data_IF_079962806924
#
_entry.id   IF_079962806924
#
_cell.length_a   1.000
_cell.length_b   1.000
_cell.length_c   1.000
_cell.angle_alpha   90.00
_cell.angle_beta   90.00
_cell.angle_gamma   90.00
#
_symmetry.space_group_name_H-M   'P 1'
#
loop_
_entity.id
_entity.type
_entity.pdbx_description
1 polymer ?
#
# COMPACT_ATOMS: atom_id res chain seq x y z
N UNK A 1 -5.88 -23.50 21.90
CA UNK A 1 -4.60 -24.01 22.51
C UNK A 1 -3.99 -22.39 22.42
N UNK A 2 -4.18 -22.48 24.02
CA UNK A 2 -3.42 -21.06 24.43
C UNK A 2 -2.14 -21.10 25.08
N UNK A 3 -1.82 -22.50 25.23
CA UNK A 3 -0.44 -22.82 25.89
C UNK A 3 1.02 -22.61 24.66
N UNK A 4 0.08 -23.10 23.59
CA UNK A 4 1.09 -23.15 22.02
C UNK A 4 1.39 -21.55 21.59
N UNK A 5 0.30 -20.99 21.64
CA UNK A 5 0.07 -19.21 21.63
C UNK A 5 1.36 -18.67 22.40
N UNK A 6 0.96 -18.96 23.67
CA UNK A 6 1.87 -18.06 24.85
C UNK A 6 3.55 -18.99 24.31
N UNK A 7 3.55 -19.84 24.11
CA UNK A 7 5.21 -20.84 23.82
C UNK A 7 5.73 -20.77 22.43
N UNK A 8 4.97 -21.03 21.45
CA UNK A 8 5.21 -20.97 20.19
C UNK A 8 5.18 -19.56 19.93
N UNK A 9 4.08 -18.77 19.36
CA UNK A 9 3.36 -18.13 18.63
C UNK A 9 4.11 -16.86 19.17
N UNK A 10 4.55 -16.62 20.71
CA UNK A 10 5.35 -15.48 21.47
C UNK A 10 6.88 -15.73 20.43
N UNK A 11 7.14 -16.66 20.48
CA UNK A 11 8.23 -16.62 20.80
C UNK A 11 8.79 -16.71 19.30
N UNK A 12 7.82 -17.15 18.32
CA UNK A 12 8.28 -16.74 16.73
C UNK A 12 8.07 -15.52 16.34
N UNK A 13 7.04 -14.75 17.26
CA UNK A 13 6.73 -13.33 16.65
C UNK A 13 7.92 -12.72 17.36
N UNK A 14 8.63 -12.96 18.59
CA UNK A 14 9.74 -12.06 18.87
C UNK A 14 10.91 -12.18 17.98
N UNK A 15 10.70 -13.45 18.10
CA UNK A 15 12.36 -14.11 16.74
C UNK A 15 12.18 -13.34 15.47
N UNK A 16 11.03 -13.23 14.90
CA UNK A 16 10.72 -12.04 13.52
C UNK A 16 10.70 -10.49 13.84
N UNK A 17 10.41 -10.13 15.15
CA UNK A 17 10.42 -8.61 15.34
C UNK A 17 11.70 -8.38 16.17
N UNK A 18 12.66 -8.89 16.30
CA UNK A 18 14.13 -8.85 16.58
C UNK A 18 15.19 -8.89 15.53
N UNK A 19 15.05 -8.44 14.85
CA UNK A 19 16.07 -7.99 13.63
C UNK A 19 16.96 -7.86 14.01
N UNK A 20 18.65 -8.11 13.90
CA UNK A 20 19.82 -7.61 13.85
C UNK A 20 20.06 -6.39 13.70
N UNK A 21 18.95 -5.31 13.41
CA UNK A 21 19.43 -3.61 12.75
C UNK A 21 19.65 -3.07 14.17
N UNK A 22 20.69 -2.60 13.94
CA UNK A 22 21.29 -1.24 15.12
C UNK A 22 20.86 0.19 14.62
N UNK A 23 21.38 0.96 15.39
CA UNK A 23 21.08 2.51 15.24
C UNK A 23 22.75 2.65 15.86
N UNK A 24 23.31 3.51 14.62
CA UNK A 24 24.60 4.22 14.90
C UNK A 24 24.78 5.85 14.74
N UNK A 25 25.95 6.19 15.38
CA UNK A 25 25.53 7.53 14.38
C UNK A 25 25.38 7.94 13.35
N UNK A 26 25.18 8.84 13.04
CA UNK A 26 25.16 9.66 11.27
C UNK A 26 26.59 9.92 11.55
N UNK A 27 27.11 10.52 12.31
CA UNK A 27 28.68 10.98 12.07
C UNK A 27 28.80 11.31 13.74
N UNK A 28 30.67 11.35 13.55
CA UNK A 28 31.24 11.77 15.10
C UNK A 28 32.29 10.31 15.39
N UNK A 29 32.77 10.81 16.26
CA UNK A 29 33.76 9.73 17.06
C UNK A 29 33.48 9.40 17.95
N UNK A 30 31.75 9.32 18.43
CA UNK A 30 31.29 8.67 19.77
C UNK A 30 30.19 7.13 19.03
N UNK A 31 31.06 6.16 19.42
CA UNK A 31 30.67 4.78 19.43
C UNK A 31 29.60 4.36 20.17
N UNK A 32 28.35 4.87 19.77
CA UNK A 32 27.01 4.94 20.78
C UNK A 32 26.49 3.36 19.15
N UNK A 33 26.09 1.92 20.27
CA UNK A 33 25.30 1.21 19.07
C UNK A 33 23.95 0.82 19.76
N UNK A 34 23.15 0.98 19.45
CA UNK A 34 21.58 1.03 19.72
C UNK A 34 21.20 -0.49 19.21
N UNK A 35 20.56 -1.36 19.87
CA UNK A 35 20.27 -2.37 19.54
C UNK A 35 18.56 -2.57 20.13
N UNK A 36 17.51 -2.40 19.04
CA UNK A 36 16.22 -2.57 19.54
C UNK A 36 15.52 -3.59 19.78
N UNK A 37 14.92 -4.08 20.95
CA UNK A 37 14.25 -5.16 21.80
C UNK A 37 13.49 -5.25 21.83
N UNK A 38 12.25 -5.94 20.76
CA UNK A 38 11.03 -6.28 20.93
C UNK A 38 10.34 -7.32 21.81
N UNK A 39 10.02 -6.74 23.54
CA UNK A 39 9.55 -7.95 24.53
C UNK A 39 7.84 -7.83 23.99
N UNK A 40 7.92 -9.59 24.33
CA UNK A 40 6.39 -9.54 24.48
C UNK A 40 6.35 -10.95 25.85
N UNK A 41 5.17 -10.25 26.70
CA UNK A 41 5.36 -11.28 27.80
C UNK A 41 3.48 -11.68 27.70
N UNK A 42 2.62 -12.78 27.84
CA UNK A 42 2.02 -13.70 28.07
C UNK A 42 1.90 -13.27 29.74
N UNK A 43 0.46 -12.00 30.27
CA UNK A 43 0.39 -12.11 31.92
C UNK A 43 -1.12 -12.61 32.00
N UNK A 44 -1.09 -13.02 32.99
CA UNK A 44 -2.74 -13.35 33.45
C UNK A 44 -3.18 -11.50 33.90
N UNK A 45 -4.95 -11.37 33.32
CA UNK A 45 -5.56 -10.63 32.59
C UNK A 45 -5.25 -9.91 33.77
N UNK A 46 -5.36 -9.77 34.98
CA UNK A 46 -5.22 -9.25 36.24
C UNK A 46 -3.31 -8.06 36.53
N UNK A 47 -3.17 -9.18 35.80
CA UNK A 47 -1.46 -8.57 36.22
C UNK A 47 -0.63 -7.92 35.35
N UNK A 48 -1.33 -7.32 33.93
CA UNK A 48 -0.73 -6.67 33.16
C UNK A 48 -0.47 -5.04 33.38
N UNK A 49 0.06 -4.27 33.01
CA UNK A 49 0.56 -2.77 33.03
C UNK A 49 -0.59 -1.95 31.73
N UNK A 50 -0.05 -0.83 32.18
CA UNK A 50 -1.30 0.53 31.34
C UNK A 50 -1.21 0.26 30.21
N UNK A 51 -0.43 -0.46 29.66
CA UNK A 51 0.22 -0.88 28.23
C UNK A 51 -0.14 -2.19 28.14
N UNK A 52 -1.23 -3.34 28.51
CA UNK A 52 -1.81 -4.45 28.61
C UNK A 52 -2.98 -4.45 26.97
N UNK A 53 -3.24 -5.38 26.28
CA UNK A 53 -3.60 -5.66 26.06
C UNK A 53 -4.27 -7.35 25.96
N UNK A 54 -5.80 -7.01 26.46
CA UNK A 54 -6.39 -8.62 26.69
C UNK A 54 -6.36 -9.23 25.33
N UNK A 55 -5.74 -10.76 25.44
CA UNK A 55 -5.53 -11.83 24.37
C UNK A 55 -6.60 -12.69 24.51
N UNK A 56 -7.94 -12.58 23.36
CA UNK A 56 -8.84 -14.08 23.70
C UNK A 56 -7.85 -14.90 22.25
N UNK A 57 -8.22 -16.01 22.70
CA UNK A 57 -8.31 -17.24 21.56
C UNK A 57 -9.63 -17.80 21.68
N UNK A 58 -10.03 -17.18 20.29
CA UNK A 58 -11.08 -18.42 19.30
C UNK A 58 -11.00 -19.92 18.87
N UNK A 59 -11.36 -20.12 18.34
CA UNK A 59 -12.10 -21.03 17.34
C UNK A 59 -11.62 -20.79 16.63
N UNK A 60 -11.38 -21.94 15.07
CA UNK A 60 -10.91 -21.46 14.38
C UNK A 60 -11.53 -20.60 12.59
N UNK A 61 -12.61 -20.66 13.33
CA UNK A 61 -13.76 -19.86 12.57
C UNK A 61 -13.82 -18.11 12.61
N UNK A 62 -13.29 -17.55 14.16
CA UNK A 62 -13.36 -16.52 13.98
C UNK A 62 -11.72 -15.34 14.08
N UNK A 63 -11.35 -15.07 13.01
CA UNK A 63 -10.56 -14.00 12.83
C UNK A 63 -8.96 -13.71 13.36
N UNK A 64 -7.86 -13.22 13.24
CA UNK A 64 -6.76 -12.48 13.55
C UNK A 64 -6.94 -11.23 13.31
N UNK A 65 -7.17 -10.06 14.73
CA UNK A 65 -7.35 -8.76 14.57
C UNK A 65 -6.31 -8.29 16.38
N UNK A 66 -5.71 -7.43 15.97
CA UNK A 66 -5.24 -6.62 17.35
C UNK A 66 -5.86 -5.25 17.53
N UNK A 67 -6.78 -4.58 18.29
CA UNK A 67 -6.92 -3.22 18.40
C UNK A 67 -6.50 -2.77 19.97
N UNK A 68 -6.23 -1.36 20.25
CA UNK A 68 -5.75 -0.52 21.27
C UNK A 68 -6.54 -1.77 22.61
N UNK A 69 -6.42 -2.00 23.44
CA UNK A 69 -6.51 -2.70 24.54
C UNK A 69 -7.31 -4.15 23.93
N UNK A 70 -7.88 -4.84 23.23
CA UNK A 70 -7.95 -6.05 22.79
C UNK A 70 -7.32 -6.53 21.83
N UNK A 71 -7.36 -8.05 21.59
CA UNK A 71 -6.74 -8.68 20.72
C UNK A 71 -7.19 -10.14 20.57
N UNK A 72 -7.90 -10.64 19.53
CA UNK A 72 -8.47 -12.02 19.16
C UNK A 72 -7.46 -12.97 18.17
N UNK A 73 -7.38 -13.70 18.40
CA UNK A 73 -6.70 -14.64 17.82
C UNK A 73 -7.20 -16.33 17.90
N UNK A 74 -7.29 -17.16 16.42
CA UNK A 74 -7.64 -18.18 15.92
C UNK A 74 -6.57 -19.22 16.94
N UNK A 75 -6.74 -20.26 17.25
CA UNK A 75 -6.16 -21.68 18.24
C UNK A 75 -4.74 -21.79 17.26
N UNK A 76 -5.18 -21.96 15.85
CA UNK A 76 -4.07 -21.90 14.92
C UNK A 76 -3.06 -20.86 15.08
N UNK A 77 -3.30 -19.35 14.79
CA UNK A 77 -2.72 -18.58 14.47
C UNK A 77 -0.88 -18.54 15.38
N UNK A 78 -0.72 -19.31 15.78
CA UNK A 78 1.36 -19.68 16.18
C UNK A 78 1.52 -20.43 15.49
N UNK A 79 1.21 -20.94 14.79
CA UNK A 79 1.72 -21.79 13.71
C UNK A 79 1.77 -20.40 12.24
N UNK A 80 2.66 -21.24 11.07
CA UNK A 80 3.23 -20.64 10.17
C UNK A 80 1.44 -20.94 8.97
N UNK A 81 1.51 -19.75 8.63
CA UNK A 81 -0.25 -20.21 7.33
C UNK A 81 0.00 -19.51 6.03
N UNK A 82 0.95 -20.36 5.30
CA UNK A 82 1.45 -19.79 4.03
C UNK A 82 0.00 -19.47 2.69
N UNK A 83 -1.32 -20.35 2.80
CA UNK A 83 -1.93 -20.03 1.98
C UNK A 83 -3.14 -19.00 2.33
N UNK A 84 -3.73 -18.85 3.89
CA UNK A 84 -4.68 -17.51 3.87
C UNK A 84 -4.26 -16.34 4.03
N UNK A 85 -3.38 -15.99 4.09
CA UNK A 85 -2.66 -14.47 4.39
C UNK A 85 -0.77 -14.65 4.09
N UNK A 86 -0.76 -15.05 2.98
CA UNK A 86 0.51 -15.25 2.88
C UNK A 86 0.66 -14.83 1.33
N UNK A 87 -0.21 -14.74 0.52
CA UNK A 87 -0.97 -14.73 -1.02
C UNK A 87 0.12 -14.83 -1.85
N UNK A 88 0.21 -16.23 -2.74
CA UNK A 88 1.09 -16.32 -4.06
C UNK A 88 2.44 -16.99 -3.95
N UNK A 89 2.95 -17.20 -2.66
CA UNK A 89 3.99 -17.99 -2.12
C UNK A 89 3.51 -19.33 -1.77
N UNK A 90 3.19 -20.14 -2.94
CA UNK A 90 2.70 -21.73 -2.67
C UNK A 90 3.83 -22.75 -2.46
N UNK A 91 5.00 -22.53 -1.76
CA UNK A 91 6.08 -22.75 -1.34
C UNK A 91 6.62 -22.06 0.07
N UNK A 92 6.25 -20.83 0.76
CA UNK A 92 6.53 -20.38 1.32
C UNK A 92 7.99 -19.66 1.85
N UNK A 93 8.70 -19.95 0.85
CA UNK A 93 9.91 -20.34 1.24
C UNK A 93 10.71 -19.79 -0.32
N UNK A 94 10.48 -19.49 -1.39
CA UNK A 94 10.71 -18.92 -2.58
C UNK A 94 11.18 -17.62 -2.08
N UNK A 95 10.44 -16.65 -1.45
CA UNK A 95 10.89 -15.13 -1.61
C UNK A 95 11.52 -15.22 -0.31
N UNK A 96 13.17 -14.92 -0.32
CA UNK A 96 13.83 -14.34 0.71
C UNK A 96 14.20 -13.11 1.26
N UNK A 97 14.06 -12.87 2.36
CA UNK A 97 14.21 -10.76 2.96
C UNK A 97 15.34 -10.38 2.62
N UNK A 98 15.30 -9.27 2.43
CA UNK A 98 16.77 -8.66 2.29
C UNK A 98 18.47 -9.05 3.51
N UNK A 99 17.90 -9.67 4.50
CA UNK A 99 18.49 -10.52 5.43
C UNK A 99 19.24 -11.34 4.54
N UNK A 100 18.18 -12.16 3.55
CA UNK A 100 18.74 -13.11 3.12
C UNK A 100 17.73 -14.55 3.36
N UNK A 101 16.82 -14.66 4.84
CA UNK A 101 16.12 -15.34 5.44
C UNK A 101 14.80 -15.35 4.61
N UNK A 102 14.26 -16.66 4.77
CA UNK A 102 12.86 -16.79 4.14
C UNK A 102 11.66 -16.83 6.22
N UNK A 103 11.06 -15.56 5.91
CA UNK A 103 9.54 -15.94 6.81
C UNK A 103 8.63 -16.28 6.44
N UNK A 104 8.17 -17.48 6.34
CA UNK A 104 6.73 -17.91 6.60
C UNK A 104 5.89 -16.94 7.34
N UNK A 105 4.74 -16.56 6.53
CA UNK A 105 3.58 -15.95 7.23
C UNK A 105 3.02 -16.14 8.88
N UNK A 106 2.84 -15.26 9.68
CA UNK A 106 2.48 -15.86 11.06
C UNK A 106 1.33 -15.00 11.34
N UNK A 107 0.42 -15.22 11.25
CA UNK A 107 -0.37 -13.82 11.76
C UNK A 107 -0.48 -13.31 12.90
N UNK A 108 0.42 -13.85 13.90
CA UNK A 108 0.24 -14.03 15.41
C UNK A 108 1.53 -12.63 15.23
N UNK A 109 2.44 -13.03 14.47
CA UNK A 109 3.46 -11.80 14.47
C UNK A 109 3.09 -10.81 13.90
N UNK A 110 2.32 -10.83 12.99
CA UNK A 110 1.42 -9.55 12.16
C UNK A 110 0.70 -8.54 13.30
N UNK A 111 -0.20 -9.36 14.11
CA UNK A 111 -1.01 -8.76 14.98
C UNK A 111 -0.23 -7.91 15.95
N UNK A 112 0.87 -9.05 17.06
CA UNK A 112 1.60 -8.16 17.67
C UNK A 112 2.45 -7.52 17.07
N UNK A 113 2.80 -7.14 15.72
CA UNK A 113 3.10 -5.82 15.07
C UNK A 113 2.65 -5.14 15.22
N UNK A 114 1.29 -4.93 15.31
CA UNK A 114 0.58 -3.55 15.68
C UNK A 114 1.03 -3.18 17.15
N UNK A 115 0.51 -3.61 18.18
CA UNK A 115 1.12 -3.16 19.17
C UNK A 115 2.85 -2.47 19.65
N UNK A 116 3.24 -2.66 18.46
CA UNK A 116 4.86 -2.24 18.27
C UNK A 116 4.68 -0.76 17.47
N UNK A 117 3.66 -0.09 16.63
CA UNK A 117 3.12 0.87 16.55
C UNK A 117 2.89 0.70 15.09
N UNK A 118 2.75 -0.17 14.19
CA UNK A 118 2.78 -0.67 13.07
C UNK A 118 1.34 -0.84 12.54
N UNK A 119 0.58 0.11 11.65
CA UNK A 119 -0.17 -0.06 11.32
C UNK A 119 -0.84 -0.91 9.84
N UNK A 120 -1.80 -1.18 9.47
CA UNK A 120 -2.56 -1.85 8.67
C UNK A 120 -2.73 -0.94 7.31
N UNK A 121 -1.99 -1.26 6.28
CA UNK A 121 -1.61 -0.50 5.04
C UNK A 121 -2.34 -1.33 3.80
N UNK A 122 -3.71 -1.68 4.03
CA UNK A 122 -4.56 -2.36 2.95
C UNK A 122 -4.97 -1.55 2.25
N UNK A 123 -5.80 -1.93 1.40
CA UNK A 123 -7.32 -1.46 0.99
C UNK A 123 -8.24 -2.66 1.41
N UNK A 124 -9.47 -1.28 1.93
CA UNK A 124 -10.36 -2.30 2.89
C UNK A 124 -11.19 -2.50 2.35
N UNK A 125 -12.41 -3.11 2.27
CA UNK A 125 -13.75 -4.00 1.83
C UNK A 125 -14.49 -2.56 1.38
N UNK A 126 -15.03 -2.80 0.42
CA UNK A 126 -16.16 -2.10 0.26
C UNK A 126 -17.76 -2.88 0.90
N UNK A 127 -18.33 -1.92 1.20
CA UNK A 127 -19.88 -1.73 1.56
C UNK A 127 -21.05 -1.75 0.09
N UNK A 128 -21.71 -2.52 -0.48
CA UNK A 128 -22.48 -2.63 -1.52
C UNK A 128 -23.89 -3.28 -0.96
N UNK A 129 -24.76 -2.62 -1.22
CA UNK A 129 -26.31 -2.59 -1.88
C UNK A 129 -27.04 -3.50 -2.13
N UNK A 130 -27.43 -5.13 -1.33
CA UNK A 130 -27.86 -5.93 -1.92
C UNK A 130 -29.78 -5.84 -2.42
N UNK A 131 -29.84 -5.48 -3.71
CA UNK A 131 -31.18 -5.28 -4.36
C UNK A 131 -32.04 -5.83 -4.18
N UNK A 132 -32.26 -7.37 -3.49
CA UNK A 132 -32.92 -8.33 -2.74
C UNK A 132 -33.38 -7.85 -1.75
N UNK A 133 -32.72 -7.55 -0.57
CA UNK A 133 -33.07 -7.15 0.52
C UNK A 133 -32.96 -5.89 1.48
N UNK A 134 -32.30 -5.18 0.35
CA UNK A 134 -31.72 -3.70 0.95
C UNK A 134 -30.65 -3.77 1.62
N UNK A 135 -30.29 -4.41 2.17
CA UNK A 135 -28.89 -4.56 3.10
C UNK A 135 -27.69 -4.30 2.29
N UNK A 136 -26.65 -3.71 3.27
CA UNK A 136 -24.88 -3.74 2.67
C UNK A 136 -24.21 -4.85 3.37
N UNK A 137 -23.77 -5.48 1.92
CA UNK A 137 -22.84 -6.82 1.80
C UNK A 137 -21.81 -6.24 1.74
N UNK A 138 -20.37 -7.19 1.99
CA UNK A 138 -19.00 -6.46 2.14
C UNK A 138 -18.49 -7.24 1.06
N UNK A 139 -17.61 -6.13 0.00
CA UNK A 139 -16.86 -6.99 -1.22
C UNK A 139 -15.89 -7.05 -1.38
N UNK A 140 -14.84 -7.62 -1.31
CA UNK A 140 -12.70 -7.49 -0.82
C UNK A 140 -12.95 -6.55 -2.83
N UNK A 141 -12.91 -5.43 -2.86
CA UNK A 141 -12.50 -4.49 -3.81
C UNK A 141 -12.15 -3.72 -3.16
N UNK A 142 -10.94 -2.68 -3.93
CA UNK A 142 -10.44 -1.46 -2.94
C UNK A 142 -11.41 -0.25 -2.64
N UNK A 143 -11.41 -0.23 -1.49
CA UNK A 143 -12.08 1.08 -0.92
C UNK A 143 -11.20 2.14 0.47
N UNK A 144 -10.80 3.35 0.06
CA UNK A 144 -10.27 3.82 1.34
C UNK A 144 -11.13 4.35 2.68
N UNK A 145 -10.72 3.61 3.66
CA UNK A 145 -11.59 3.45 5.14
C UNK A 145 -10.80 5.14 5.54
N UNK A 146 -11.73 5.44 6.75
CA UNK A 146 -10.26 6.67 7.31
C UNK A 146 -9.56 6.44 8.24
N UNK A 147 -9.04 5.45 7.89
CA UNK A 147 -7.97 4.57 8.92
C UNK A 147 -6.60 4.58 8.20
N UNK A 148 -6.83 4.56 6.44
CA UNK A 148 -5.79 4.14 5.58
C UNK A 148 -4.43 5.56 4.92
N UNK A 149 -3.36 4.92 4.39
CA UNK A 149 -2.90 5.55 3.55
C UNK A 149 -3.11 5.75 2.12
N UNK A 150 -3.07 6.49 1.46
CA UNK A 150 -3.64 6.69 -0.30
C UNK A 150 -2.63 5.83 -0.69
N UNK A 151 -2.81 5.02 -0.98
CA UNK A 151 -1.85 4.32 -2.45
C UNK A 151 -0.70 4.14 -1.76
N UNK A 152 -0.01 4.04 -0.68
CA UNK A 152 0.94 4.42 0.06
C UNK A 152 1.87 2.82 -0.23
N UNK A 153 3.13 3.16 0.25
CA UNK A 153 3.82 2.38 -0.31
C UNK A 153 4.57 0.18 0.02
N UNK A 154 3.48 0.53 1.03
CA UNK A 154 3.26 -1.09 1.72
C UNK A 154 1.97 -1.85 1.08
N UNK A 155 1.31 -0.68 0.70
CA UNK A 155 -0.05 -1.17 -0.28
C UNK A 155 0.10 -1.80 -1.90
N UNK A 156 1.39 -1.61 -2.57
CA UNK A 156 1.87 -1.92 -3.68
C UNK A 156 2.71 -3.52 -3.64
N UNK A 157 3.28 -3.15 -2.11
CA UNK A 157 4.36 -4.65 -1.90
C UNK A 157 3.81 -5.68 -1.33
N UNK A 158 3.90 -6.64 -2.13
CA UNK A 158 2.99 -7.75 -1.73
C UNK A 158 3.59 -8.93 -0.78
N UNK A 159 5.07 -8.38 -0.35
CA UNK A 159 5.97 -9.06 0.74
C UNK A 159 5.44 -8.07 2.22
N UNK A 160 4.94 -7.44 2.07
CA UNK A 160 5.01 -6.21 3.15
C UNK A 160 4.10 -6.94 3.99
N UNK A 161 4.94 -6.61 5.07
CA UNK A 161 4.58 -7.13 6.57
C UNK A 161 2.52 -6.99 6.87
N UNK A 162 2.30 -6.16 6.26
CA UNK A 162 0.76 -5.64 6.30
C UNK A 162 0.23 -6.81 5.12
N UNK A 163 0.58 -6.39 4.24
CA UNK A 163 -0.06 -7.47 3.00
C UNK A 163 0.25 -9.04 3.08
N UNK A 164 0.93 -9.42 3.47
CA UNK A 164 1.49 -11.34 3.76
C UNK A 164 1.86 -11.25 5.36
N UNK A 165 1.50 -10.71 6.16
CA UNK A 165 1.82 -11.20 7.56
C UNK A 165 3.23 -11.69 7.66
N UNK A 166 4.51 -10.76 6.98
CA UNK A 166 5.97 -10.94 7.12
C UNK A 166 6.47 -10.22 7.92
N UNK A 167 7.73 -10.55 7.97
CA UNK A 167 8.56 -10.03 8.66
C UNK A 167 9.13 -8.02 8.59
N UNK A 168 8.85 -7.74 9.66
CA UNK A 168 9.42 -6.05 9.67
C UNK A 168 10.42 -5.85 8.95
N UNK A 169 10.51 -4.71 7.95
CA UNK A 169 11.58 -4.28 7.21
C UNK A 169 12.36 -2.81 7.80
N UNK A 170 14.14 -2.98 7.27
CA UNK A 170 14.95 -1.91 7.82
C UNK A 170 13.85 -0.36 7.72
N UNK A 171 12.71 -0.20 7.17
CA UNK A 171 12.15 0.92 7.33
C UNK A 171 10.78 1.10 8.35
N UNK A 172 10.46 -0.13 8.68
CA UNK A 172 9.45 -0.20 10.05
C UNK A 172 10.16 0.22 10.75
N UNK A 173 11.97 -0.18 11.16
CA UNK A 173 12.49 0.39 12.55
C UNK A 173 12.90 1.44 12.59
N UNK A 174 12.89 2.77 11.71
CA UNK A 174 13.27 4.18 11.78
C UNK A 174 12.24 5.21 12.06
N UNK A 175 11.03 4.43 12.44
CA UNK A 175 9.82 5.34 13.81
C UNK A 175 10.48 5.28 14.88
N UNK A 176 11.49 4.27 15.17
CA UNK A 176 12.14 4.42 16.31
C UNK A 176 13.37 5.14 16.40
N UNK A 177 14.06 4.86 15.13
CA UNK A 177 15.31 6.32 15.17
C UNK A 177 14.48 7.54 14.78
N UNK A 178 13.18 7.73 14.52
CA UNK A 178 12.54 9.04 14.77
C UNK A 178 12.38 9.10 15.93
N UNK A 179 11.59 8.27 16.59
CA UNK A 179 11.72 8.54 18.39
C UNK A 179 12.81 9.01 18.89
N UNK A 180 13.97 8.21 18.66
CA UNK A 180 15.27 8.63 19.37
C UNK A 180 16.01 9.94 18.78
N UNK A 181 15.60 10.48 17.76
CA UNK A 181 15.86 12.32 17.46
C UNK A 181 15.29 12.81 17.90
N UNK A 182 13.94 12.74 18.48
CA UNK A 182 13.09 13.42 18.38
C UNK A 182 13.38 13.24 20.46
N UNK A 183 13.50 12.40 21.16
CA UNK A 183 13.83 12.13 22.40
C UNK A 183 14.94 12.74 22.64
N UNK A 184 15.94 12.61 21.74
CA UNK A 184 17.55 13.23 22.22
C UNK A 184 17.74 14.41 22.32
N UNK A 185 16.42 15.56 21.98
CA UNK A 185 16.53 16.67 22.12
C UNK A 185 16.46 17.47 23.12
N UNK A 186 16.98 18.76 23.56
CA UNK A 186 16.57 19.41 25.04
C UNK A 186 15.46 19.61 24.54
N UNK A 187 14.87 19.74 26.28
CA UNK A 187 13.87 20.00 26.62
C UNK A 187 13.24 21.33 25.73
N UNK A 188 11.70 21.32 25.13
CA UNK A 188 11.15 22.68 24.47
C UNK A 188 9.35 22.43 24.92
N UNK A 189 9.10 23.36 23.77
CA UNK A 189 7.24 23.65 23.79
C UNK A 189 6.79 22.32 22.91
N UNK A 190 7.65 21.60 22.08
CA UNK A 190 7.12 20.55 21.91
C UNK A 190 7.46 19.04 22.17
N UNK A 191 8.95 18.76 22.96
CA UNK A 191 9.38 17.51 23.86
C UNK A 191 9.75 18.03 25.24
N UNK A 192 8.44 17.98 25.90
CA UNK A 192 8.90 18.81 27.63
C UNK A 192 9.55 17.91 28.16
N UNK A 193 9.70 16.86 27.91
CA UNK A 193 10.33 15.85 29.21
C UNK A 193 12.15 15.57 28.28
N UNK A 194 12.60 16.17 27.43
CA UNK A 194 14.06 15.76 26.97
C UNK A 194 14.58 14.44 27.13
N UNK A 195 13.76 13.43 27.53
CA UNK A 195 14.39 12.10 28.68
C UNK A 195 15.62 11.77 28.42
N UNK A 196 15.55 12.08 26.81
CA UNK A 196 17.14 11.25 26.30
C UNK A 196 18.10 12.25 26.30
N UNK A 197 18.00 13.56 26.13
CA UNK A 197 18.96 14.36 25.30
C UNK A 197 20.09 13.95 27.01
N UNK A 198 19.91 14.03 28.48
CA UNK A 198 21.09 13.80 28.64
C UNK A 198 22.11 12.60 28.28
N UNK A 199 21.76 11.46 27.57
CA UNK A 199 22.54 10.97 26.95
C UNK A 199 22.66 11.00 25.73
N UNK A 200 22.12 11.70 24.93
CA UNK A 200 22.58 11.44 23.22
C UNK A 200 22.76 13.01 22.86
N UNK A 201 22.27 14.35 23.64
CA UNK A 201 22.56 15.66 23.25
C UNK A 201 22.06 16.03 22.05
N UNK A 202 21.17 15.29 21.58
CA UNK A 202 20.92 15.96 19.78
C UNK A 202 21.00 14.78 18.91
N UNK A 203 22.38 13.40 19.15
CA UNK A 203 22.68 13.02 18.29
C UNK A 203 21.81 12.50 17.02
N UNK A 204 22.45 12.73 15.76
CA UNK A 204 21.35 12.14 14.87
C UNK A 204 21.74 10.31 14.77
N UNK A 205 20.73 9.67 14.44
CA UNK A 205 21.29 7.87 14.22
C UNK A 205 20.87 7.69 12.88
N UNK A 206 21.42 6.49 12.68
CA UNK A 206 21.57 5.94 11.47
C UNK A 206 20.68 4.83 11.38
N UNK A 207 19.92 3.97 10.79
CA UNK A 207 19.57 2.70 10.84
C UNK A 207 20.91 1.55 10.37
N UNK A 208 21.51 0.32 11.07
CA UNK A 208 22.47 -0.23 10.08
C UNK A 208 22.30 -1.51 10.24
N UNK A 209 22.42 -2.43 9.02
CA UNK A 209 22.59 -4.29 9.18
C UNK A 209 23.17 -4.39 8.75
N UNK A 210 24.28 -5.44 9.15
CA UNK A 210 24.85 -6.20 8.33
C UNK A 210 24.15 -7.58 8.33
N UNK A 211 24.69 -8.33 7.06
CA UNK A 211 23.95 -9.66 6.80
C UNK A 211 25.35 -9.93 5.91
N UNK A 212 24.97 -11.85 5.96
CA UNK A 212 26.11 -12.37 4.54
C UNK A 212 25.26 -13.13 3.62
N UNK A 213 25.60 -12.95 2.27
CA UNK A 213 24.29 -13.21 1.36
C UNK A 213 25.45 -14.48 0.59
N UNK A 214 25.15 -15.56 0.41
CA UNK A 214 26.13 -15.97 -0.21
C UNK A 214 27.42 -16.27 0.33
N UNK A 215 28.35 -16.10 1.27
CA UNK A 215 29.20 -16.22 1.99
C UNK A 215 29.51 -14.35 1.95
N UNK A 216 29.31 -13.82 1.11
CA UNK A 216 29.83 -12.12 1.03
C UNK A 216 28.99 -11.24 2.02
N UNK A 217 29.82 -10.62 2.74
CA UNK A 217 28.85 -9.58 3.86
C UNK A 217 28.94 -8.64 3.13
N UNK A 218 27.80 -8.07 3.70
CA UNK A 218 26.85 -6.90 2.98
C UNK A 218 26.23 -5.83 4.21
N UNK A 219 26.46 -4.48 4.25
CA UNK A 219 26.28 -3.68 5.02
C UNK A 219 25.31 -2.84 4.52
N UNK A 220 24.16 -2.55 5.14
CA UNK A 220 22.82 -1.53 4.89
C UNK A 220 23.31 -0.42 5.68
N UNK A 221 23.11 0.96 5.48
CA UNK A 221 23.37 2.07 6.22
C UNK A 221 22.18 2.98 5.92
N UNK A 222 21.34 3.09 6.46
CA UNK A 222 20.40 4.30 6.09
C UNK A 222 19.89 5.32 7.12
N UNK A 223 20.42 6.18 6.41
CA UNK A 223 20.50 7.93 7.24
C UNK A 223 19.10 8.47 7.06
N UNK A 224 18.86 8.32 8.47
CA UNK A 224 17.40 9.05 7.96
C UNK A 224 17.35 10.85 7.59
N UNK A 225 16.55 11.07 6.41
CA UNK A 225 16.79 12.89 6.33
C UNK A 225 15.08 12.93 6.72
N UNK A 226 15.56 14.31 7.27
CA UNK A 226 14.19 14.41 7.61
C UNK A 226 12.76 14.25 6.75
N UNK A 227 12.96 14.49 5.55
CA UNK A 227 11.82 14.17 4.42
C UNK A 227 11.20 13.09 4.66
N UNK A 228 11.64 12.23 5.13
CA UNK A 228 11.40 10.68 5.11
C UNK A 228 10.16 10.86 6.68
N UNK A 229 10.01 11.54 7.21
CA UNK A 229 10.26 11.40 8.63
C UNK A 229 8.58 10.49 8.62
N UNK A 230 7.55 10.60 7.76
CA UNK A 230 6.44 10.25 7.07
C UNK A 230 6.14 9.26 6.18
N UNK A 231 6.82 7.89 6.10
CA UNK A 231 6.65 7.24 5.09
C UNK A 231 5.30 7.38 4.36
N UNK A 232 4.57 6.90 5.35
CA UNK A 232 2.67 7.01 5.12
C UNK A 232 2.52 8.26 4.78
N UNK A 233 2.76 9.05 4.54
CA UNK A 233 2.39 10.54 4.07
C UNK A 233 2.90 10.80 2.56
N UNK A 234 1.78 11.14 1.57
CA UNK A 234 3.01 11.26 0.48
C UNK A 234 3.49 12.61 0.91
N UNK A 235 4.78 12.82 0.10
CA UNK A 235 5.97 14.12 0.25
C UNK A 235 5.21 14.98 -0.82
N UNK A 236 4.32 14.51 -1.88
CA UNK A 236 3.56 15.91 -2.63
C UNK A 236 2.13 15.14 -3.09
N UNK A 237 0.71 15.49 -2.87
CA UNK A 237 -0.08 15.49 -3.40
C UNK A 237 -0.88 16.39 -4.37
N UNK A 238 -1.63 16.22 -4.81
CA UNK A 238 -2.33 17.00 -6.03
C UNK A 238 -3.61 15.90 -6.19
N UNK A 239 -5.17 16.62 -5.28
CA UNK A 239 -6.82 15.64 -5.41
C UNK A 239 -7.07 16.42 -7.06
N UNK A 240 -7.61 15.83 -7.56
CA UNK A 240 -8.47 16.87 -9.14
C UNK A 240 -7.13 17.24 -9.97
N UNK A 241 -6.19 16.66 -9.85
CA UNK A 241 -5.16 16.77 -11.69
C UNK A 241 -5.93 16.52 -12.26
N UNK A 242 -6.15 17.48 -13.45
CA UNK A 242 -6.72 17.50 -14.89
C UNK A 242 -5.78 17.06 -15.68
N UNK A 243 -6.44 15.93 -16.52
CA UNK A 243 -5.67 15.43 -17.58
C UNK A 243 -6.50 15.57 -18.63
N UNK A 244 -5.55 16.39 -19.58
CA UNK A 244 -6.35 16.96 -20.83
C UNK A 244 -5.04 16.35 -22.32
N UNK A 245 -6.16 15.60 -23.06
CA UNK A 245 -5.32 15.35 -24.06
C UNK A 245 -5.90 16.23 -25.24
N UNK A 246 -5.06 16.81 -26.61
CA UNK A 246 -5.32 17.48 -27.73
C UNK A 246 -5.98 18.84 -27.07
N UNK A 247 -5.55 19.52 -26.16
CA UNK A 247 -5.59 20.66 -25.18
C UNK A 247 -5.87 21.95 -26.65
N UNK A 248 -6.50 22.68 -26.80
CA UNK A 248 -6.88 23.91 -27.50
C UNK A 248 -7.39 23.23 -29.07
N UNK A 249 -7.61 21.66 -29.55
CA UNK A 249 -8.52 21.46 -30.17
C UNK A 249 -9.98 21.41 -29.87
N UNK A 250 -10.64 20.49 -31.38
CA UNK A 250 -12.14 20.49 -31.05
C UNK A 250 -12.71 19.07 -30.05
N UNK A 251 -11.45 18.14 -30.71
CA UNK A 251 -11.18 17.17 -29.84
C UNK A 251 -10.58 17.19 -28.54
N UNK A 252 -10.46 18.33 -27.58
CA UNK A 252 -10.44 18.21 -26.56
C UNK A 252 -10.60 17.18 -25.29
N UNK A 253 -9.98 16.66 -24.56
CA UNK A 253 -10.46 15.22 -23.78
C UNK A 253 -10.01 15.77 -22.59
N UNK A 254 -11.15 15.56 -21.35
CA UNK A 254 -10.96 15.58 -20.14
C UNK A 254 -11.05 14.76 -19.31
N UNK A 255 -9.91 14.18 -18.07
CA UNK A 255 -9.69 13.88 -17.02
C UNK A 255 -9.78 14.09 -15.68
N UNK A 256 -10.28 13.74 -14.54
CA UNK A 256 -9.87 13.91 -13.40
C UNK A 256 -8.89 12.61 -12.31
N UNK A 257 -8.01 12.97 -12.21
CA UNK A 257 -6.95 11.96 -10.91
C UNK A 257 -6.15 12.73 -10.09
N UNK A 258 -6.32 11.51 -9.05
CA UNK A 258 -5.84 12.25 -7.50
C UNK A 258 -4.24 11.39 -7.73
N UNK A 259 -2.99 12.48 -7.39
CA UNK A 259 -2.20 11.79 -7.71
C UNK A 259 -1.33 11.89 -6.22
N UNK A 260 -0.36 11.10 -5.84
CA UNK A 260 0.38 11.04 -4.54
C UNK A 260 1.94 10.39 -4.69
N UNK A 261 2.67 11.33 -4.59
CA UNK A 261 3.87 10.71 -4.49
C UNK A 261 4.85 10.71 -3.51
N UNK A 262 5.01 9.15 -3.36
CA UNK A 262 5.79 8.58 -1.98
C UNK A 262 7.36 8.30 -2.30
N UNK A 263 7.91 8.93 -1.00
CA UNK A 263 9.33 8.75 -0.61
C UNK A 263 9.66 7.25 -0.35
N UNK A 264 10.13 6.49 -1.16
CA UNK A 264 10.76 5.12 -1.08
C UNK A 264 12.01 4.56 -0.65
N UNK A 265 13.16 5.96 -0.80
CA UNK A 265 14.49 5.89 -0.44
C UNK A 265 15.51 5.34 -1.11
N UNK A 266 16.68 4.76 -0.23
CA UNK A 266 17.42 4.01 -1.29
C UNK A 266 18.03 2.20 -0.08
N UNK A 267 17.01 2.24 0.60
CA UNK A 267 17.44 0.90 1.58
C UNK A 267 16.51 -0.31 1.27
N UNK A 268 16.08 -1.12 2.18
CA UNK A 268 15.61 -2.75 1.43
C UNK A 268 13.59 -2.60 1.50
N UNK A 269 13.43 -1.34 1.66
CA UNK A 269 11.79 -0.57 1.32
C UNK A 269 11.83 0.18 -0.51
N UNK A 270 13.60 0.20 -0.74
CA UNK A 270 13.16 0.68 -2.17
C UNK A 270 13.77 -0.59 -3.02
N UNK A 271 13.26 -1.35 -2.50
CA UNK A 271 13.71 -3.16 -3.18
C UNK A 271 11.86 -3.26 -3.40
N UNK A 272 11.12 -3.43 -4.24
CA UNK A 272 10.11 -4.23 -4.72
C UNK A 272 10.45 -5.23 -5.38
N UNK A 273 9.49 -6.16 -4.66
CA UNK A 273 9.70 -7.80 -4.98
C UNK A 273 7.76 -8.38 -5.30
N UNK A 274 7.79 -8.55 -6.31
CA UNK A 274 6.85 -8.37 -7.09
C UNK A 274 6.12 -8.24 -8.14
N UNK A 275 6.29 -7.21 -8.98
CA UNK A 275 5.82 -6.19 -9.84
C UNK A 275 5.34 -6.86 -11.53
N UNK A 276 5.68 -8.27 -11.08
CA UNK A 276 4.91 -9.27 -11.86
C UNK A 276 5.73 -9.94 -13.01
N UNK A 277 6.72 -9.98 -12.78
CA UNK A 277 7.49 -11.01 -13.24
C UNK A 277 9.00 -12.09 -12.26
N UNK A 278 8.64 -13.39 -12.34
CA UNK A 278 9.64 -14.03 -11.83
C UNK A 278 10.70 -15.02 -13.25
N UNK A 279 11.85 -14.47 -12.95
CA UNK A 279 13.22 -15.02 -13.93
C UNK A 279 13.75 -16.51 -12.96
N UNK A 280 13.49 -17.54 -13.73
CA UNK A 280 14.47 -18.59 -12.99
C UNK A 280 14.01 -18.94 -11.95
N UNK A 281 12.89 -19.14 -11.27
CA UNK A 281 12.75 -19.03 -9.55
C UNK A 281 13.22 -17.79 -8.63
N UNK A 282 14.20 -17.05 -9.05
CA UNK A 282 14.10 -15.82 -8.80
C UNK A 282 13.61 -14.66 -8.71
N UNK A 283 12.89 -13.67 -7.38
CA UNK A 283 12.49 -12.78 -8.01
C UNK A 283 13.21 -11.57 -8.68
N UNK A 284 13.05 -11.02 -9.48
CA UNK A 284 14.10 -9.94 -9.67
C UNK A 284 13.70 -8.50 -8.96
N UNK A 285 14.63 -8.38 -8.21
CA UNK A 285 14.38 -7.00 -7.07
C UNK A 285 15.05 -5.72 -8.09
N UNK A 286 13.72 -5.18 -8.44
CA UNK A 286 13.83 -4.09 -8.97
C UNK A 286 14.14 -2.58 -7.87
N UNK A 287 14.79 -1.83 -7.80
CA UNK A 287 15.04 -0.82 -7.16
C UNK A 287 14.30 0.92 -7.38
N UNK A 288 13.14 1.20 -6.85
CA UNK A 288 12.50 2.34 -6.96
C UNK A 288 12.47 3.23 -5.70
N UNK A 289 12.68 4.41 -5.99
CA UNK A 289 13.40 5.63 -5.42
C UNK A 289 11.89 6.36 -4.48
N UNK A 290 10.81 5.91 -5.73
CA UNK A 290 9.82 6.65 -5.30
C UNK A 290 8.73 5.78 -5.78
N UNK A 291 7.15 6.11 -5.41
CA UNK A 291 6.10 5.48 -6.33
C UNK A 291 5.20 6.92 -6.52
N UNK A 292 4.95 7.40 -7.50
CA UNK A 292 3.39 7.78 -7.73
C UNK A 292 2.55 6.96 -7.82
N UNK A 293 1.59 6.86 -6.83
CA UNK A 293 0.34 6.49 -6.49
C UNK A 293 -0.85 7.25 -7.77
N UNK A 294 -1.24 7.18 -9.00
CA UNK A 294 -2.62 7.21 -9.64
C UNK A 294 -3.74 6.78 -8.95
N UNK A 295 -4.36 7.45 -8.17
CA UNK A 295 -5.79 7.12 -7.77
C UNK A 295 -6.75 7.64 -8.36
N UNK A 296 -7.89 7.09 -8.68
CA UNK A 296 -9.32 7.39 -9.16
C UNK A 296 -10.56 6.97 -8.12
N UNK A 297 -10.90 8.10 -8.30
CA UNK A 297 -12.19 8.11 -7.33
C UNK A 297 -13.47 7.55 -8.07
N UNK A 298 -13.96 6.77 -8.01
CA UNK A 298 -15.00 5.76 -9.03
C UNK A 298 -16.36 6.00 -8.11
N UNK A 299 -17.00 7.17 -8.54
CA UNK A 299 -18.56 6.73 -8.03
C UNK A 299 -19.05 5.99 -8.98
N UNK A 300 -19.98 4.90 -8.35
CA UNK A 300 -20.48 3.60 -9.13
C UNK A 300 -21.85 3.67 -9.04
N UNK A 301 -23.09 3.86 -9.55
CA UNK A 301 -24.36 3.62 -9.41
C UNK A 301 -24.44 2.38 -10.47
N UNK A 302 -25.54 1.40 -10.22
CA UNK A 302 -25.94 0.64 -10.97
C UNK A 302 -27.30 0.45 -10.59
N UNK A 303 -27.91 0.60 -11.93
CA UNK A 303 -29.21 1.35 -12.52
C UNK A 303 -30.20 -0.57 -13.05
N UNK A 304 -31.36 -0.81 -11.73
CA UNK A 304 -31.86 -1.72 -12.61
C UNK A 304 -31.81 -2.97 -12.00
N UNK A 305 -31.78 -3.73 -12.09
CA UNK A 305 -32.20 -5.34 -11.49
C UNK A 305 -30.71 -6.21 -10.88
N UNK A 306 -29.78 -5.51 -10.75
CA UNK A 306 -28.69 -6.14 -10.00
C UNK A 306 -28.45 -6.34 -8.93
N UNK A 307 -28.07 -7.70 -9.06
CA UNK A 307 -28.01 -8.79 -7.75
C UNK A 307 -27.08 -8.28 -6.81
N UNK A 308 -26.48 -8.47 -5.77
CA UNK A 308 -25.03 -8.57 -4.81
C UNK A 308 -24.21 -9.16 -6.00
N UNK A 309 -23.91 -10.40 -6.59
CA UNK A 309 -23.14 -11.00 -6.87
C UNK A 309 -22.46 -10.29 -8.05
N UNK A 310 -24.00 -9.91 -9.06
CA UNK A 310 -23.28 -8.80 -10.37
C UNK A 310 -22.32 -7.58 -10.26
N UNK A 311 -22.97 -7.18 -8.70
CA UNK A 311 -21.74 -5.97 -8.54
C UNK A 311 -20.97 -6.27 -8.18
N UNK A 312 -20.95 -7.29 -7.07
CA UNK A 312 -19.44 -7.35 -7.03
C UNK A 312 -18.71 -7.83 -7.95
N UNK A 313 -19.11 -8.69 -8.66
CA UNK A 313 -18.27 -9.59 -9.87
C UNK A 313 -17.77 -8.48 -10.85
N UNK A 314 -18.58 -6.91 -11.45
CA UNK A 314 -18.13 -6.54 -12.05
C UNK A 314 -17.35 -5.27 -11.51
N UNK A 315 -17.18 -5.13 -10.04
CA UNK A 315 -16.45 -4.06 -9.30
C UNK A 315 -14.78 -4.66 -9.19
N UNK A 316 -14.82 -6.57 -9.20
CA UNK A 316 -13.63 -6.89 -8.99
C UNK A 316 -13.01 -7.12 -10.37
N UNK A 317 -13.90 -7.41 -11.65
CA UNK A 317 -13.36 -7.42 -12.96
C UNK A 317 -12.60 -5.67 -13.56
N UNK A 318 -13.49 -4.79 -12.81
CA UNK A 318 -12.62 -2.88 -13.16
C UNK A 318 -11.23 -2.98 -12.23
N UNK A 319 -11.01 -3.72 -10.55
CA UNK A 319 -9.89 -3.44 -10.25
C UNK A 319 -9.11 -4.56 -10.96
N UNK A 320 -9.47 -6.18 -11.59
CA UNK A 320 -8.35 -6.64 -12.45
C UNK A 320 -7.36 -5.88 -13.54
N UNK A 321 -8.58 -5.34 -14.56
CA UNK A 321 -8.25 -4.53 -15.26
C UNK A 321 -7.11 -3.48 -15.58
N UNK A 322 -7.71 -2.76 -14.30
CA UNK A 322 -6.75 -1.29 -13.58
C UNK A 322 -5.52 -2.25 -13.50
N UNK A 323 -5.33 -2.85 -12.91
CA UNK A 323 -4.43 -3.83 -12.75
C UNK A 323 -3.51 -4.17 -14.05
N UNK A 324 -4.10 -4.99 -14.73
CA UNK A 324 -3.95 -5.63 -16.18
C UNK A 324 -3.13 -4.70 -17.13
N UNK A 325 -3.90 -3.63 -16.67
CA UNK A 325 -3.69 -2.47 -17.95
C UNK A 325 -2.41 -1.33 -17.35
N UNK A 326 -2.47 -1.40 -16.27
CA UNK A 326 -1.36 -0.10 -16.01
C UNK A 326 -0.08 -0.59 -14.74
N UNK A 327 -0.43 -1.45 -13.55
CA UNK A 327 0.80 -2.30 -12.99
C UNK A 327 2.30 -3.00 -13.60
N UNK A 328 2.92 -2.41 -13.57
CA UNK A 328 4.22 -2.86 -14.02
C UNK A 328 4.43 -2.71 -15.15
N UNK A 329 3.80 -1.61 -16.08
CA UNK A 329 4.33 -1.33 -17.41
C UNK A 329 4.83 0.08 -17.83
N UNK A 330 4.41 0.93 -16.84
CA UNK A 330 5.48 2.05 -16.72
C UNK A 330 6.09 2.47 -15.66
N UNK A 331 7.29 3.37 -15.81
CA UNK A 331 8.08 3.79 -14.74
C UNK A 331 7.97 5.42 -15.03
N UNK A 332 8.71 6.16 -13.95
CA UNK A 332 8.95 7.34 -14.09
C UNK A 332 10.31 7.43 -13.85
N UNK A 333 10.99 7.78 -14.90
CA UNK A 333 12.91 8.00 -14.41
C UNK A 333 13.34 9.47 -14.03
N UNK A 334 13.77 10.21 -13.32
CA UNK A 334 14.11 11.71 -12.99
C UNK A 334 15.74 11.46 -12.60
N UNK A 335 16.07 12.88 -12.84
CA UNK A 335 17.28 13.22 -11.87
C UNK A 335 17.05 14.03 -10.97
N UNK A 336 16.46 13.79 -9.85
CA UNK A 336 16.18 14.27 -8.64
C UNK A 336 16.12 12.97 -7.79
N UNK A 337 17.62 13.50 -6.62
CA UNK A 337 18.13 12.15 -6.03
C UNK A 337 17.18 11.56 -5.31
N UNK A 338 16.06 11.85 -4.70
CA UNK A 338 15.42 11.00 -3.91
C UNK A 338 14.31 10.23 -4.83
N UNK A 339 14.16 10.63 -6.36
CA UNK A 339 13.14 9.92 -6.96
C UNK A 339 13.60 9.11 -8.58
N UNK A 340 14.84 9.02 -8.34
CA UNK A 340 15.42 8.89 -9.85
C UNK A 340 14.98 7.40 -10.48
N UNK A 341 14.03 6.90 -9.79
CA UNK A 341 13.08 5.68 -10.34
C UNK A 341 12.18 5.49 -9.36
N UNK A 342 10.71 5.99 -10.32
CA UNK A 342 9.47 5.52 -9.71
C UNK A 342 8.42 4.51 -10.18
N UNK A 343 8.19 3.93 -8.85
CA UNK A 343 6.89 2.98 -9.77
C UNK A 343 5.72 3.90 -10.05
N UNK A 344 5.62 3.26 -10.69
CA UNK A 344 3.82 4.11 -11.55
C UNK A 344 2.88 2.82 -11.36
N UNK A 345 2.12 3.51 -10.09
CA UNK A 345 0.99 2.26 -9.53
C UNK A 345 -0.38 3.36 -9.23
N UNK A 346 -1.39 2.44 -10.60
CA UNK A 346 -3.09 3.09 -10.07
C UNK A 346 -3.86 2.40 -9.45
N UNK A 347 -4.97 3.13 -8.79
CA UNK A 347 -5.24 2.23 -7.89
C UNK A 347 -7.40 2.78 -8.27
N UNK A 348 -8.09 2.02 -8.57
CA UNK A 348 -9.24 2.58 -8.38
C UNK A 348 -9.80 2.72 -6.87
N UNK A 349 -10.50 3.56 -6.72
CA UNK A 349 -11.69 3.89 -5.26
C UNK A 349 -12.90 3.62 -5.54
N UNK A 350 -13.50 3.02 -5.02
CA UNK A 350 -14.89 2.57 -5.31
C UNK A 350 -15.65 3.26 -4.30
N UNK A 351 -16.93 3.75 -4.78
CA UNK A 351 -18.06 4.20 -3.99
C UNK A 351 -19.43 4.12 -4.42
N UNK A 352 -19.70 3.35 -4.06
CA UNK A 352 -21.45 3.04 -4.40
C UNK A 352 -21.84 4.08 -3.98
N UNK A 353 -22.79 4.60 -4.90
CA UNK A 353 -24.29 5.83 -4.49
C UNK A 353 -25.43 5.29 -4.84
N UNK A 354 -26.39 5.80 -4.18
CA UNK A 354 -28.06 6.46 -4.46
C UNK A 354 -28.22 7.67 -4.95
N UNK A 355 -28.77 8.29 -6.08
CA UNK A 355 -28.87 9.62 -6.14
C UNK A 355 -28.22 10.43 -6.40
N UNK A 356 -27.60 11.50 -6.06
CA UNK A 356 -26.47 12.60 -6.66
C UNK A 356 -25.30 11.83 -6.38
N UNK A 357 -24.21 12.07 -7.42
CA UNK A 357 -23.01 11.55 -7.47
C UNK A 357 -22.40 12.46 -6.15
N UNK A 358 -20.93 11.66 -5.45
CA UNK A 358 -20.13 11.94 -4.58
C UNK A 358 -19.59 13.73 -5.42
N UNK A 359 -19.76 14.56 -4.60
CA UNK A 359 -18.78 15.70 -5.01
C UNK A 359 -17.33 15.67 -5.51
N UNK A 360 -16.33 14.64 -4.42
CA UNK A 360 -15.43 14.16 -4.25
C UNK A 360 -15.00 13.50 -5.70
N UNK A 361 -15.88 12.48 -6.30
CA UNK A 361 -15.25 11.66 -7.53
C UNK A 361 -14.59 12.24 -8.74
N UNK A 362 -13.71 11.68 -8.82
CA UNK A 362 -13.25 11.93 -10.28
C UNK A 362 -13.94 11.49 -11.73
N UNK A 363 -14.38 10.42 -11.69
CA UNK A 363 -15.52 9.86 -12.09
C UNK A 363 -17.00 8.93 -11.60
N UNK A 364 -18.08 9.38 -11.91
CA UNK A 364 -19.23 8.94 -12.06
C UNK A 364 -19.70 8.04 -12.69
N UNK A 365 -19.37 6.69 -12.08
CA UNK A 365 -20.48 5.32 -13.30
C UNK A 365 -21.22 4.77 -13.75
N UNK A 366 -22.52 5.14 -13.94
CA UNK A 366 -23.48 4.64 -14.53
C UNK A 366 -23.41 2.99 -15.11
N UNK A 367 -24.28 2.22 -14.85
CA UNK A 367 -24.20 0.94 -15.06
C UNK A 367 -25.85 0.47 -15.10
N UNK A 368 -25.78 0.49 -16.48
CA UNK A 368 -27.62 0.09 -16.53
C UNK A 368 -27.99 -1.81 -16.48
N UNK A 369 -29.06 -2.05 -16.08
CA UNK A 369 -29.11 -2.99 -16.24
C UNK A 369 -29.50 -3.51 -17.34
N UNK A 370 -29.35 -3.27 -18.72
CA UNK A 370 -30.05 -3.74 -20.09
C UNK A 370 -28.89 -4.31 -20.86
N UNK A 371 -29.31 -4.90 -21.65
CA UNK A 371 -28.75 -5.84 -22.72
C UNK A 371 -28.57 -5.17 -23.73
N UNK A 372 -26.91 -5.28 -23.73
CA UNK A 372 -26.76 -4.07 -25.16
C UNK A 372 -25.13 -3.71 -24.90
N UNK A 373 -24.99 -2.65 -25.71
CA UNK A 373 -23.68 -2.28 -26.27
C UNK A 373 -23.42 -0.81 -25.98
N UNK A 374 -24.17 -0.12 -25.64
CA UNK A 374 -24.48 0.82 -25.25
C UNK A 374 -23.28 1.62 -24.41
N UNK A 375 -22.87 2.83 -24.53
CA UNK A 375 -21.60 3.62 -24.09
C UNK A 375 -21.64 5.05 -24.71
N UNK A 376 -21.85 5.96 -23.34
CA UNK A 376 -22.14 7.36 -23.44
C UNK A 376 -21.01 8.21 -22.56
N UNK A 377 -20.81 9.05 -22.66
CA UNK A 377 -19.60 10.09 -21.73
C UNK A 377 -19.85 11.38 -21.95
N UNK A 378 -21.23 11.54 -21.30
CA UNK A 378 -22.21 13.07 -21.56
C UNK A 378 -21.38 14.29 -21.23
N UNK A 379 -19.79 13.79 -20.08
CA UNK A 379 -19.21 15.25 -20.09
C UNK A 379 -18.22 13.99 -19.22
N UNK A 380 -16.99 15.10 -18.60
CA UNK A 380 -15.80 14.61 -17.97
C UNK A 380 -16.00 13.92 -17.38
N UNK A 381 -16.97 13.89 -16.23
CA UNK A 381 -17.05 13.00 -14.75
C UNK A 381 -17.70 12.29 -15.18
N UNK A 382 -18.88 12.26 -15.78
CA UNK A 382 -20.00 11.15 -16.23
C UNK A 382 -19.64 9.87 -16.86
N UNK A 383 -19.68 8.68 -16.42
CA UNK A 383 -19.71 7.56 -17.97
C UNK A 383 -20.80 6.72 -17.58
N UNK A 384 -21.66 6.38 -18.87
CA UNK A 384 -22.88 5.09 -18.44
C UNK A 384 -22.66 4.21 -19.45
N UNK A 385 -22.82 2.66 -19.52
CA UNK A 385 -22.92 2.06 -19.91
C UNK A 385 -23.60 1.05 -19.35
N UNK A 386 -24.33 -0.07 -20.73
CA UNK A 386 -25.41 -1.07 -20.39
C UNK A 386 -24.36 -2.55 -19.65
N UNK A 387 -24.91 -3.21 -18.92
CA UNK A 387 -24.62 -4.77 -18.69
C UNK A 387 -23.56 -5.19 -19.75
N UNK A 388 -24.42 -5.54 -20.97
CA UNK A 388 -24.03 -6.33 -22.18
C UNK A 388 -23.85 -7.68 -21.70
N UNK A 389 -23.17 -8.54 -22.51
CA UNK A 389 -22.81 -10.38 -22.58
C UNK A 389 -21.06 -9.71 -21.60
N UNK A 390 -20.66 -11.04 -21.12
CA UNK A 390 -19.51 -11.46 -20.87
C UNK A 390 -18.20 -10.32 -21.79
N UNK A 391 -18.21 -10.24 -23.09
CA UNK A 391 -16.81 -9.70 -23.94
C UNK A 391 -17.13 -8.60 -23.80
N UNK A 392 -18.65 -8.09 -24.47
CA UNK A 392 -19.40 -6.88 -24.37
C UNK A 392 -18.65 -5.92 -22.93
N UNK A 393 -18.83 -6.20 -21.46
CA UNK A 393 -18.36 -6.16 -20.78
C UNK A 393 -16.98 -5.42 -20.11
N UNK A 394 -16.35 -6.81 -20.82
CA UNK A 394 -14.74 -6.57 -20.89
C UNK A 394 -14.25 -5.66 -21.41
N UNK A 395 -14.72 -5.33 -22.85
CA UNK A 395 -15.00 -3.84 -23.81
C UNK A 395 -14.92 -2.75 -22.99
N UNK A 396 -16.05 -2.44 -22.56
CA UNK A 396 -17.28 -1.58 -21.82
C UNK A 396 -15.96 -1.11 -20.61
N UNK A 397 -15.79 -2.03 -19.88
CA UNK A 397 -14.66 -1.83 -18.26
C UNK A 397 -13.40 -1.30 -19.26
N UNK A 398 -12.49 -1.34 -20.10
CA UNK A 398 -11.42 -1.13 -20.72
C UNK A 398 -11.71 0.28 -21.25
N UNK A 399 -12.72 0.37 -21.47
CA UNK A 399 -12.99 1.61 -22.23
C UNK A 399 -13.14 2.56 -20.80
N UNK A 400 -13.90 2.14 -19.67
CA UNK A 400 -13.94 3.43 -18.96
C UNK A 400 -12.63 3.25 -18.27
N UNK A 401 -11.94 2.60 -18.24
CA UNK A 401 -10.17 3.01 -17.70
C UNK A 401 -9.38 3.73 -18.64
N UNK A 402 -9.57 3.83 -20.03
CA UNK A 402 -9.13 4.74 -20.62
C UNK A 402 -9.54 6.05 -20.56
N UNK A 403 -10.97 6.33 -20.57
CA UNK A 403 -11.35 7.11 -20.12
C UNK A 403 -11.78 8.07 -19.08
N UNK A 404 -10.92 6.99 -17.94
CA UNK A 404 -10.54 7.94 -16.86
C UNK A 404 -8.91 8.31 -16.95
N UNK A 405 -7.76 8.07 -17.92
CA UNK A 405 -6.94 8.97 -18.68
C UNK A 405 -7.05 9.56 -20.00
N UNK A 406 -8.00 10.21 -19.98
CA UNK A 406 -8.81 11.04 -21.13
C UNK A 406 -8.37 10.78 -22.64
N UNK A 407 -8.06 9.30 -22.51
CA UNK A 407 -8.31 8.51 -23.71
C UNK A 407 -9.41 8.50 -24.51
N UNK A 408 -9.89 7.82 -25.55
CA UNK A 408 -11.08 8.37 -26.46
C UNK A 408 -12.59 8.22 -25.75
N UNK A 409 -13.22 8.29 -26.35
CA UNK A 409 -14.93 8.50 -26.31
C UNK A 409 -15.69 7.20 -27.03
N UNK A 410 -14.89 6.92 -28.32
CA UNK A 410 -15.12 6.26 -29.27
C UNK A 410 -15.77 4.83 -29.01
N UNK A 411 -16.46 3.86 -30.15
CA UNK A 411 -17.23 2.70 -30.10
C UNK A 411 -15.39 1.90 -30.37
N UNK A 412 -15.04 2.54 -31.39
CA UNK A 412 -14.18 1.67 -31.76
C UNK A 412 -12.82 2.15 -31.45
N UNK A 413 -11.68 2.76 -30.26
CA UNK A 413 -10.69 2.80 -29.39
C UNK A 413 -10.40 1.50 -29.34
N UNK A 414 -9.93 0.79 -29.53
CA UNK A 414 -9.04 -0.71 -28.49
C UNK A 414 -7.82 -0.70 -28.13
N UNK A 415 -7.16 0.88 -28.38
CA UNK A 415 -5.33 0.95 -28.05
C UNK A 415 -5.48 1.16 -26.47
N UNK A 416 -4.55 0.34 -25.91
CA UNK A 416 -4.45 0.20 -24.64
C UNK A 416 -3.48 1.80 -24.37
N UNK A 417 -3.69 2.12 -23.12
CA UNK A 417 -3.00 2.65 -22.61
C UNK A 417 -1.51 2.72 -22.74
N UNK A 418 -1.01 4.15 -23.24
CA UNK A 418 0.62 3.99 -23.52
C UNK A 418 1.36 5.26 -22.39
N UNK A 419 2.65 5.98 -22.54
CA UNK A 419 3.32 6.43 -21.70
C UNK A 419 2.93 8.14 -22.33
N UNK A 420 2.25 8.53 -24.06
CA UNK A 420 1.75 9.53 -24.52
C UNK A 420 0.20 9.99 -23.79
N UNK A 421 -0.49 9.53 -23.04
CA UNK A 421 -1.96 9.48 -21.89
C UNK A 421 -1.38 10.17 -20.90
N UNK A 422 0.00 10.43 -20.49
CA UNK A 422 0.17 10.94 -18.64
C UNK A 422 1.14 11.85 -19.00
N UNK A 423 0.61 13.01 -19.97
CA UNK A 423 1.48 14.10 -20.24
C UNK A 423 1.57 15.22 -18.96
N UNK A 424 0.41 14.86 -18.88
CA UNK A 424 -0.49 16.04 -17.26
C UNK A 424 0.01 15.41 -16.55
N UNK A 425 0.19 14.30 -15.78
CA UNK A 425 0.92 13.60 -14.55
C UNK A 425 2.44 13.85 -14.91
N UNK A 426 3.09 13.85 -15.71
CA UNK A 426 4.32 13.56 -15.92
C UNK A 426 5.29 15.62 -15.63
N UNK A 427 4.02 16.07 -16.44
CA UNK A 427 4.39 17.55 -16.30
C UNK A 427 3.98 17.99 -14.73
N UNK A 428 3.40 17.26 -14.04
CA UNK A 428 2.88 17.72 -12.85
C UNK A 428 4.06 17.18 -11.88
N UNK A 429 4.86 16.11 -11.81
CA UNK A 429 5.83 15.43 -11.29
C UNK A 429 6.90 16.41 -11.90
N UNK A 430 7.38 16.95 -12.73
CA UNK A 430 8.32 17.81 -13.16
C UNK A 430 8.04 19.36 -12.37
N UNK A 431 7.48 19.49 -11.79
CA UNK A 431 7.18 21.20 -11.35
C UNK A 431 7.36 20.61 -9.96
N UNK A 432 6.47 19.56 -9.24
CA UNK A 432 6.83 19.19 -8.06
C UNK A 432 8.49 18.64 -7.44
N UNK A 433 8.75 18.54 -8.95
CA UNK A 433 10.48 17.56 -8.00
C UNK A 433 11.59 19.16 -8.62
N UNK A 434 11.03 20.41 -9.07
CA UNK A 434 11.72 21.28 -9.08
C UNK A 434 12.63 21.46 -11.17
N UNK A 435 11.39 20.98 -12.20
CA UNK A 435 11.28 21.13 -13.07
C UNK A 435 12.74 19.99 -13.35
N UNK A 436 12.81 19.06 -12.85
CA UNK A 436 13.93 18.48 -13.23
C UNK A 436 13.52 17.10 -14.71
N UNK A 437 14.31 16.61 -15.29
CA UNK A 437 14.28 15.51 -16.38
C UNK A 437 13.46 14.82 -15.75
N UNK A 438 12.44 14.33 -16.25
CA UNK A 438 11.59 13.50 -16.04
C UNK A 438 10.85 12.95 -17.03
N UNK A 439 10.90 11.23 -17.11
CA UNK A 439 10.64 10.35 -18.46
C UNK A 439 9.89 9.37 -17.83
N UNK A 440 8.45 9.11 -18.79
CA UNK A 440 7.69 7.71 -18.66
C UNK A 440 7.82 6.89 -19.53
N UNK A 441 8.68 5.88 -19.03
CA UNK A 441 9.17 4.53 -19.81
C UNK A 441 8.00 3.12 -19.89
N UNK A 442 7.74 2.94 -20.71
CA UNK A 442 7.31 1.57 -20.95
C UNK A 442 8.20 0.25 -20.61
N UNK A 443 7.87 -0.78 -20.15
CA UNK A 443 8.50 -1.97 -19.26
C UNK A 443 8.62 -3.06 -20.16
#
# INVERSE_FOLDING_TARGET
>A
DVQNHRKTGMTNAMHRLNKDYMYEKRSGALDLLIRPFHYMEAKKAATGGKHKTLVKITDNNHGSWNSLGEASYRSGCYKEEPGGWGGGDVDGDAIKDTDGKTYKPLANHHEMGHATGCFDDYLYKLKITDASDGKQKTVFVPRFSPQHIEGGPYSCDDIARMKSNRTARLRNYWKYACWLHDKSKAADGVNPEGDLYKFFKGTKFKVTYKGKKNATEFKHEFALKDAYKNITKPHKKKTGLEIVINKGTPDEKRSLVDLFLYKCGDDEFSHFKNLGKMVAGYETTQVYHGILCIRHMLAVRFDGGWSFNAKKSWLQRVDHFFGDMLHGKFNLESAHPDFRKMYVFAVPHFKEYSGAAPGDSNANIVVKWSAGTGFTRPDAKTISMDRGNNAQQTGQIKRIIRCCFAHSHGATDTADLDKDDFPSIVSWVKTELGNVATVLMDI
#
